data_IF_886997255392
#
_entry.id   IF_886997255392
#
_cell.length_a   1.000
_cell.length_b   1.000
_cell.length_c   1.000
_cell.angle_alpha   90.00
_cell.angle_beta   90.00
_cell.angle_gamma   90.00
#
_symmetry.space_group_name_H-M   'P 1'
#
loop_
_entity.id
_entity.type
_entity.pdbx_description
1 polymer ?
#
# COMPACT_ATOMS: atom_id res chain seq x y z
N UNK A 1 -2.58 -0.44 10.95
CA UNK A 1 -4.24 0.30 11.38
C UNK A 1 -5.03 -0.74 10.18
N UNK A 2 -5.61 -1.44 10.05
CA UNK A 2 -6.53 -1.80 9.05
C UNK A 2 -7.81 -0.78 8.64
N UNK A 3 -7.84 -0.36 7.41
CA UNK A 3 -9.11 0.87 7.21
C UNK A 3 -9.44 0.11 5.64
N UNK A 4 -10.47 0.68 4.90
CA UNK A 4 -11.51 0.64 3.91
C UNK A 4 -11.06 1.92 3.21
N UNK A 5 -9.48 2.18 1.95
CA UNK A 5 -8.77 2.84 1.66
C UNK A 5 -9.67 4.09 0.51
N UNK A 6 -8.51 4.84 0.02
CA UNK A 6 -9.70 5.39 -1.25
C UNK A 6 -8.28 6.11 -2.24
N UNK A 7 -7.83 6.80 -3.27
CA UNK A 7 -7.17 7.32 -3.85
C UNK A 7 -6.21 8.57 -3.38
N UNK A 8 -7.33 9.24 -2.52
CA UNK A 8 -6.83 10.29 -1.47
C UNK A 8 -5.95 9.99 -0.65
N UNK A 9 -6.33 9.41 0.05
CA UNK A 9 -5.93 8.79 1.46
C UNK A 9 -4.78 8.03 0.97
N UNK A 10 -4.34 7.26 -0.26
CA UNK A 10 -3.53 6.98 -0.96
C UNK A 10 -2.42 7.94 -0.64
N UNK A 11 -2.47 8.72 -1.53
CA UNK A 11 -1.57 9.88 -1.66
C UNK A 11 -1.27 10.55 -0.27
N UNK A 12 -2.39 10.54 0.10
CA UNK A 12 -1.28 11.82 1.48
C UNK A 12 -0.43 10.39 2.16
N UNK A 13 -0.90 8.94 2.45
CA UNK A 13 0.14 8.73 3.28
C UNK A 13 1.65 8.38 2.22
N UNK A 14 1.40 8.36 1.24
CA UNK A 14 2.61 7.88 0.32
C UNK A 14 3.30 8.94 0.77
N UNK A 15 2.58 10.39 0.08
CA UNK A 15 3.48 12.00 0.50
C UNK A 15 4.23 12.12 2.02
N UNK A 16 3.72 11.45 2.81
CA UNK A 16 4.13 11.20 4.18
C UNK A 16 5.01 10.44 4.75
N UNK A 17 5.53 9.54 3.56
CA UNK A 17 6.69 8.67 3.55
C UNK A 17 5.95 7.59 4.22
N UNK A 18 4.88 6.91 4.18
CA UNK A 18 4.01 6.04 5.12
C UNK A 18 3.97 4.78 3.96
N UNK A 19 4.60 3.88 3.57
CA UNK A 19 3.85 2.74 2.39
C UNK A 19 2.83 1.88 2.78
N UNK A 20 2.28 1.72 2.08
CA UNK A 20 0.42 0.95 2.55
C UNK A 20 0.71 -0.61 2.05
N UNK A 21 0.36 -1.41 2.79
CA UNK A 21 -0.12 -2.68 2.39
C UNK A 21 -1.28 -2.39 2.00
N UNK A 22 -1.99 -3.13 0.64
CA UNK A 22 -3.27 -3.18 0.17
C UNK A 22 -3.15 -4.74 -0.21
N UNK A 23 -4.99 -4.96 0.01
CA UNK A 23 -5.10 -6.50 -0.65
C UNK A 23 -6.21 -6.20 -2.03
N UNK A 24 -5.34 -6.92 -3.17
CA UNK A 24 -5.94 -6.82 -4.11
C UNK A 24 -6.58 -7.98 -4.46
N UNK A 25 -7.57 -7.85 -5.73
CA UNK A 25 -8.20 -9.22 -6.56
C UNK A 25 -7.90 -8.72 -8.09
N UNK A 26 -6.84 -9.68 -8.07
CA UNK A 26 -6.11 -10.04 -9.87
C UNK A 26 -6.92 -10.77 -10.62
N UNK A 27 -8.44 -11.56 -10.00
CA UNK A 27 -9.47 -12.46 -10.32
C UNK A 27 -9.87 -11.94 -11.54
N UNK A 28 -10.38 -12.86 -12.59
CA UNK A 28 -11.12 -12.66 -13.78
C UNK A 28 -12.40 -13.45 -13.30
N UNK A 29 -13.83 -12.69 -13.95
CA UNK A 29 -14.83 -13.83 -13.61
C UNK A 29 -15.30 -14.38 -12.31
N UNK A 30 -14.93 -15.69 -12.32
CA UNK A 30 -15.43 -16.71 -10.91
C UNK A 30 -14.11 -16.96 -10.32
N UNK A 31 -12.73 -16.42 -10.81
CA UNK A 31 -11.69 -16.76 -9.69
C UNK A 31 -11.37 -15.66 -9.04
N UNK A 32 -11.46 -15.91 -7.52
CA UNK A 32 -10.67 -14.86 -7.14
C UNK A 32 -9.07 -14.79 -7.21
N UNK A 33 -8.18 -14.36 -6.97
CA UNK A 33 -6.84 -14.10 -6.91
C UNK A 33 -6.45 -13.21 -6.32
N UNK A 34 -6.79 -13.08 -4.96
CA UNK A 34 -6.50 -11.92 -3.73
C UNK A 34 -4.71 -12.14 -3.38
N UNK A 35 -4.49 -10.93 -3.24
CA UNK A 35 -2.67 -10.48 -3.95
C UNK A 35 -2.41 -9.37 -2.78
N UNK A 36 -1.49 -9.48 -1.77
CA UNK A 36 -1.12 -8.29 -1.50
C UNK A 36 0.22 -7.67 -1.78
N UNK A 37 0.09 -6.53 -1.51
CA UNK A 37 1.21 -5.52 -2.16
C UNK A 37 1.17 -4.61 -1.11
N UNK A 38 2.35 -4.12 -1.51
CA UNK A 38 3.04 -2.53 -0.65
C UNK A 38 2.95 -1.56 -1.75
N UNK A 39 2.23 -0.62 -1.65
CA UNK A 39 2.27 0.71 -2.59
C UNK A 39 3.23 1.17 -1.56
N UNK A 40 4.11 2.08 -2.82
CA UNK A 40 5.47 2.96 -2.08
C UNK A 40 5.61 4.17 -3.19
N UNK A 41 4.83 4.48 -3.78
CA UNK A 41 4.82 5.53 -5.02
C UNK A 41 3.59 6.02 -5.77
N UNK A 42 3.18 6.86 -5.85
CA UNK A 42 2.35 6.73 -7.36
C UNK A 42 2.60 8.36 -8.09
N UNK A 43 1.97 8.12 -9.44
CA UNK A 43 1.74 9.36 -10.50
C UNK A 43 0.17 9.74 -10.83
N UNK A 44 0.12 10.34 -11.54
CA UNK A 44 -1.18 10.41 -12.76
C UNK A 44 -1.70 9.63 -13.59
N UNK A 45 -0.71 8.36 -13.57
CA UNK A 45 -1.66 7.48 -14.10
C UNK A 45 -1.37 6.24 -13.37
N UNK A 46 -0.79 6.03 -12.31
CA UNK A 46 -1.11 5.13 -11.42
C UNK A 46 -0.23 4.66 -9.92
N UNK A 47 0.05 3.73 -10.06
CA UNK A 47 0.81 3.35 -8.68
C UNK A 47 2.23 2.29 -8.96
N UNK A 48 3.46 2.98 -7.85
CA UNK A 48 4.65 1.89 -7.75
C UNK A 48 4.65 0.82 -6.90
N UNK A 49 4.44 -0.68 -7.05
CA UNK A 49 4.29 -1.01 -6.11
C UNK A 49 5.72 -2.49 -5.57
N UNK A 50 5.98 -2.57 -4.79
CA UNK A 50 6.66 -4.58 -4.58
C UNK A 50 5.28 -5.43 -4.01
N UNK A 51 5.81 -6.23 -4.53
CA UNK A 51 5.04 -7.24 -4.92
C UNK A 51 5.94 -8.48 -4.90
N UNK A 52 5.32 -9.77 -4.03
CA UNK A 52 6.11 -11.11 -3.89
C UNK A 52 8.20 -10.35 -4.08
N UNK A 53 8.36 -11.32 -5.40
CA UNK A 53 10.18 -10.48 -5.60
C UNK A 53 10.21 -10.02 -6.57
N UNK A 54 9.28 -9.09 -7.16
CA UNK A 54 9.24 -8.04 -7.87
C UNK A 54 9.22 -6.38 -7.49
N UNK A 55 10.20 -5.87 -7.31
CA UNK A 55 10.09 -4.40 -6.41
C UNK A 55 10.21 -3.44 -7.80
N UNK A 56 8.89 -2.28 -7.25
CA UNK A 56 8.83 -1.42 -8.13
C UNK A 56 8.34 -1.22 -9.34
N UNK A 57 7.56 -2.24 -9.24
CA UNK A 57 6.65 -2.33 -10.57
C UNK A 57 5.58 -1.66 -10.67
N UNK A 58 5.06 -0.88 -11.77
CA UNK A 58 3.90 0.12 -12.01
C UNK A 58 2.94 -0.70 -12.50
N UNK A 59 1.77 -0.58 -12.38
CA UNK A 59 0.33 -0.40 -12.53
C UNK A 59 -0.63 0.72 -12.70
N UNK A 60 -0.88 0.73 -13.82
CA UNK A 60 -2.37 1.69 -14.27
C UNK A 60 -3.06 2.00 -13.12
N UNK A 61 -3.54 2.85 -12.97
CA UNK A 61 -4.51 4.09 -12.00
C UNK A 61 -5.56 2.54 -11.82
N UNK A 62 -6.25 2.86 -13.45
CA UNK A 62 -8.11 2.11 -13.58
C UNK A 62 -7.75 0.77 -12.96
N UNK A 63 -6.47 0.03 -13.83
CA UNK A 63 -6.20 -1.46 -13.36
C UNK A 63 -6.18 -1.90 -11.99
N UNK A 64 -5.39 -0.73 -11.14
CA UNK A 64 -5.27 -1.21 -9.65
C UNK A 64 -7.04 -0.51 -8.91
N UNK A 65 -7.35 0.68 -8.97
CA UNK A 65 -8.58 0.66 -8.48
C UNK A 65 -9.86 -0.10 -8.66
N UNK A 66 -9.56 -0.76 -9.86
CA UNK A 66 -10.60 -2.56 -10.44
C UNK A 66 -10.61 -3.31 -9.28
N UNK A 67 -8.81 -3.63 -9.14
CA UNK A 67 -8.37 -4.78 -8.46
C UNK A 67 -8.78 -4.45 -6.73
N UNK A 68 -8.64 -2.99 -6.94
CA UNK A 68 -8.12 -2.88 -5.57
C UNK A 68 -10.38 -2.62 -4.54
N UNK A 69 -10.90 -2.59 -5.48
CA UNK A 69 -12.95 -2.51 -5.26
C UNK A 69 -13.06 -3.51 -5.21
N UNK A 70 -12.97 -4.56 -5.50
CA UNK A 70 -13.09 -5.77 -5.29
C UNK A 70 -13.28 -6.56 -4.12
N UNK A 71 -11.83 -6.00 -3.37
CA UNK A 71 -11.50 -6.41 -1.81
C UNK A 71 -11.62 -5.14 -0.98
N UNK A 72 -12.68 -4.47 -1.31
CA UNK A 72 -13.38 -3.62 -0.42
C UNK A 72 -12.48 -2.49 -0.07
N UNK A 73 -11.62 -2.01 -0.57
CA UNK A 73 -10.66 -0.53 -0.04
C UNK A 73 -9.36 -1.11 0.54
N UNK A 74 -9.18 -2.85 0.78
CA UNK A 74 -8.52 -3.08 2.14
C UNK A 74 -7.18 -2.50 2.50
N UNK A 75 -7.06 -1.88 3.02
CA UNK A 75 -5.55 -1.41 3.22
C UNK A 75 -5.07 -1.52 4.79
N UNK A 76 -3.62 -1.94 5.02
CA UNK A 76 -3.47 -1.63 6.18
C UNK A 76 -2.12 -0.97 6.16
N UNK A 77 -2.31 0.09 6.87
CA UNK A 77 -1.23 1.29 7.30
C UNK A 77 -0.37 0.81 8.29
N UNK A 78 1.32 0.72 8.25
CA UNK A 78 2.12 0.54 8.94
C UNK A 78 2.71 1.48 9.78
N UNK A 79 2.45 1.73 11.25
CA UNK A 79 3.16 2.94 11.45
C UNK A 79 3.98 2.77 12.73
N UNK A 80 5.10 3.06 12.78
CA UNK A 80 6.06 2.72 13.80
C UNK A 80 5.73 3.31 14.89
N UNK A 81 5.99 2.69 16.30
CA UNK A 81 5.30 2.67 17.75
C UNK A 81 6.14 4.53 18.23
N UNK A 82 5.01 5.47 18.39
CA UNK A 82 5.94 6.50 18.75
C UNK A 82 6.40 5.95 20.24
N UNK A 83 7.62 5.54 19.98
CA UNK A 83 8.60 5.60 21.14
C UNK A 83 9.77 4.62 21.04
N UNK A 84 10.21 4.43 19.53
CA UNK A 84 11.70 3.35 19.53
C UNK A 84 12.44 4.94 18.67
N UNK A 85 11.65 5.57 18.42
CA UNK A 85 13.35 6.96 18.28
C UNK A 85 13.78 7.99 19.51
N UNK A 86 13.58 7.59 20.48
CA UNK A 86 13.85 7.96 21.97
C UNK A 86 15.26 7.24 22.38
N UNK A 87 14.97 5.80 22.23
CA UNK A 87 15.68 5.05 22.62
C UNK A 87 17.28 4.99 21.85
N UNK A 88 16.73 4.69 20.41
CA UNK A 88 18.06 4.81 20.15
C UNK A 88 19.15 6.34 19.90
N UNK A 89 18.64 7.27 20.38
CA UNK A 89 19.52 8.04 20.84
C UNK A 89 20.39 8.40 22.07
N UNK A 90 19.78 7.42 22.52
CA UNK A 90 20.44 7.10 24.47
C UNK A 90 21.24 6.72 24.78
N UNK A 91 21.43 5.62 23.38
CA UNK A 91 22.89 4.51 23.71
C UNK A 91 23.93 5.30 22.88
N UNK A 92 24.25 6.55 22.13
CA UNK A 92 25.16 6.70 21.87
C UNK A 92 25.92 8.20 22.43
N UNK A 93 25.46 8.13 24.05
CA UNK A 93 26.35 9.08 24.52
C UNK A 93 27.42 8.13 25.47
#
# INVERSE_FOLDING_TARGET
>A
QQYAGNWEDLKTRIDGGYPLIVLVDYGFFVYQANHFMVVVGYNEDGVTVNSGKTEHAFIEKEKFLRSWEKTNYWTLWIKKKSGDLQSNSAEAQ
#
